data_IF_506581514639
#
_entry.id   IF_506581514639
#
_cell.length_a   1.000
_cell.length_b   1.000
_cell.length_c   1.000
_cell.angle_alpha   90.00
_cell.angle_beta   90.00
_cell.angle_gamma   90.00
#
_symmetry.space_group_name_H-M   'P 1'
#
loop_
_entity.id
_entity.type
_entity.pdbx_description
1 polymer ?
#
# COMPACT_ATOMS: atom_id res chain seq x y z
N UNK A 1 13.00 -16.12 -18.25
CA UNK A 1 13.19 -15.62 -17.19
C UNK A 1 13.19 -16.18 -15.94
N UNK A 2 14.39 -16.31 -15.15
CA UNK A 2 14.38 -17.07 -14.01
C UNK A 2 14.54 -15.65 -12.82
N UNK A 3 13.24 -15.71 -12.16
CA UNK A 3 13.00 -14.41 -11.10
C UNK A 3 14.12 -15.13 -9.98
N UNK A 4 15.32 -14.93 -9.48
CA UNK A 4 15.85 -15.47 -8.69
C UNK A 4 15.45 -14.10 -8.04
N UNK A 5 15.07 -15.05 -6.66
CA UNK A 5 15.07 -14.37 -5.20
C UNK A 5 16.76 -14.12 -4.83
N UNK A 6 17.60 -13.19 -4.93
CA UNK A 6 18.62 -13.07 -4.63
C UNK A 6 18.97 -12.43 -3.18
N UNK A 7 18.95 -13.18 -2.50
CA UNK A 7 19.35 -13.39 -0.84
C UNK A 7 20.95 -12.51 -0.76
N UNK A 8 21.00 -11.74 -0.48
CA UNK A 8 22.30 -10.52 0.16
C UNK A 8 22.53 -10.93 1.28
N UNK A 9 23.37 -11.86 2.02
CA UNK A 9 24.12 -12.29 2.96
C UNK A 9 24.28 -10.47 3.55
N UNK A 10 23.64 -9.66 4.82
CA UNK A 10 23.47 -9.27 5.87
C UNK A 10 24.16 -9.35 7.28
N UNK A 11 24.87 -9.01 7.77
CA UNK A 11 24.93 -8.99 9.31
C UNK A 11 23.99 -8.71 9.92
N UNK A 12 23.97 -9.90 10.96
CA UNK A 12 23.19 -10.18 12.09
C UNK A 12 22.83 -9.22 13.14
N UNK A 13 22.11 -8.01 12.66
CA UNK A 13 21.68 -7.53 13.99
C UNK A 13 19.77 -7.39 14.18
N UNK A 14 19.81 -6.76 15.63
CA UNK A 14 18.25 -7.54 15.92
C UNK A 14 17.34 -7.01 15.46
N UNK A 15 15.70 -7.52 15.28
CA UNK A 15 14.88 -6.80 14.65
C UNK A 15 14.14 -6.32 13.43
N UNK A 16 13.27 -6.88 12.85
CA UNK A 16 12.52 -6.72 11.58
C UNK A 16 13.60 -7.39 9.82
N UNK A 17 12.60 -8.60 9.74
CA UNK A 17 13.10 -9.02 8.39
C UNK A 17 12.42 -8.30 7.10
N UNK A 18 13.64 -7.79 6.42
CA UNK A 18 13.42 -7.06 5.08
C UNK A 18 13.13 -8.57 3.63
N UNK A 19 11.86 -8.26 2.96
CA UNK A 19 11.77 -8.85 1.81
C UNK A 19 11.89 -8.19 0.45
N UNK A 20 13.26 -8.18 0.36
CA UNK A 20 13.31 -7.12 -1.15
C UNK A 20 13.17 -8.31 -2.85
N UNK A 21 11.97 -7.73 -3.36
CA UNK A 21 11.85 -8.56 -4.32
C UNK A 21 12.30 -7.49 -5.34
N UNK A 22 13.61 -8.39 -6.22
CA UNK A 22 14.56 -8.44 -7.12
C UNK A 22 13.94 -8.71 -8.64
N UNK A 23 13.34 -7.49 -9.32
CA UNK A 23 12.29 -7.92 -10.40
C UNK A 23 13.74 -7.17 -11.91
N UNK A 24 13.97 -8.09 -11.76
CA UNK A 24 15.40 -8.18 -13.23
C UNK A 24 15.10 -8.31 -14.39
N UNK A 25 14.97 -7.64 -15.33
CA UNK A 25 15.08 -7.52 -16.83
C UNK A 25 15.93 -7.53 -17.46
N UNK A 26 16.32 -8.76 -18.13
CA UNK A 26 16.81 -9.18 -19.06
C UNK A 26 16.34 -8.77 -20.44
N UNK A 27 16.68 -8.15 -21.36
CA UNK A 27 15.98 -8.19 -22.89
C UNK A 27 17.32 -8.25 -23.15
N UNK A 28 16.92 -9.79 -24.48
CA UNK A 28 17.76 -10.58 -25.02
C UNK A 28 17.79 -9.77 -26.15
N UNK A 29 17.35 -8.56 -27.12
CA UNK A 29 17.14 -7.43 -28.02
C UNK A 29 18.25 -6.61 -27.83
N UNK A 30 19.65 -6.55 -28.34
CA UNK A 30 20.49 -5.87 -28.41
C UNK A 30 19.84 -4.54 -29.23
N UNK A 31 20.26 -2.91 -28.14
CA UNK A 31 19.83 -1.73 -28.70
C UNK A 31 18.19 -1.05 -27.88
N UNK A 32 18.63 -1.40 -26.54
CA UNK A 32 17.63 -0.11 -25.56
C UNK A 32 18.52 0.44 -24.86
N UNK A 33 18.10 1.51 -24.20
CA UNK A 33 18.84 2.26 -23.52
C UNK A 33 19.34 1.37 -21.83
N UNK A 34 19.09 2.12 -20.75
CA UNK A 34 19.56 1.23 -19.75
C UNK A 34 17.80 1.63 -18.89
N UNK A 35 17.10 0.52 -18.65
CA UNK A 35 16.43 1.11 -17.84
C UNK A 35 16.56 0.98 -16.42
N UNK A 36 15.81 1.97 -15.98
CA UNK A 36 16.05 2.22 -14.24
C UNK A 36 15.41 1.25 -13.62
N UNK A 37 16.08 0.08 -13.14
CA UNK A 37 15.95 -0.45 -11.93
C UNK A 37 14.57 0.39 -10.67
N UNK A 38 13.65 -0.40 -11.36
CA UNK A 38 12.43 -0.30 -10.05
C UNK A 38 12.68 -1.27 -8.86
N UNK A 39 12.66 -0.72 -7.52
CA UNK A 39 13.07 -1.91 -6.37
C UNK A 39 11.48 -1.42 -5.60
N UNK A 40 11.07 -2.90 -5.48
CA UNK A 40 10.24 -2.30 -4.97
C UNK A 40 10.35 -3.11 -3.54
N UNK A 41 10.82 -2.53 -2.11
CA UNK A 41 11.32 -3.40 -0.63
C UNK A 41 9.17 -3.84 0.19
N UNK A 42 9.06 -4.43 0.18
CA UNK A 42 7.82 -4.91 1.30
C UNK A 42 8.53 -5.30 2.12
N UNK A 43 8.04 -4.15 3.52
CA UNK A 43 8.72 -4.55 4.41
C UNK A 43 7.17 -5.63 5.82
N UNK A 44 7.83 -6.70 6.17
CA UNK A 44 6.93 -7.66 6.93
C UNK A 44 7.09 -7.17 8.14
N UNK A 45 6.04 -6.59 8.74
CA UNK A 45 5.98 -6.53 10.10
C UNK A 45 5.64 -7.57 11.29
N UNK A 46 6.12 -8.50 12.06
CA UNK A 46 5.48 -9.24 12.57
C UNK A 46 5.51 -8.87 13.63
N UNK A 47 3.67 -9.28 13.73
CA UNK A 47 2.75 -9.01 14.39
C UNK A 47 2.20 -9.57 15.53
N UNK A 48 3.32 -9.53 16.77
CA UNK A 48 3.03 -10.59 18.03
C UNK A 48 2.50 -9.10 19.00
N UNK A 49 1.49 -9.51 19.76
CA UNK A 49 1.02 -9.52 20.99
C UNK A 49 0.95 -8.25 22.02
N UNK A 50 0.23 -7.79 21.77
CA UNK A 50 0.22 -7.02 22.88
C UNK A 50 0.17 -7.39 24.20
N UNK A 51 0.74 -7.47 25.36
CA UNK A 51 0.38 -7.77 26.77
C UNK A 51 0.51 -6.06 27.64
N UNK A 52 -0.80 -5.83 28.32
CA UNK A 52 -0.98 -5.12 29.31
C UNK A 52 -0.03 -5.04 30.44
N UNK A 53 0.96 -3.71 30.28
CA UNK A 53 1.12 -3.66 32.22
C UNK A 53 0.40 -3.64 33.45
N UNK A 54 -0.11 -3.53 34.36
CA UNK A 54 -0.79 -2.95 35.72
C UNK A 54 -0.10 -2.03 36.75
N UNK A 55 -0.18 -1.20 36.68
CA UNK A 55 0.32 -0.11 37.68
C UNK A 55 0.72 -0.46 39.07
N UNK A 56 1.77 0.39 39.54
CA UNK A 56 2.28 0.12 40.57
C UNK A 56 1.63 0.86 41.83
N UNK A 57 1.72 0.70 43.06
CA UNK A 57 2.27 1.62 44.64
C UNK A 57 2.82 0.60 45.43
N UNK A 58 3.82 1.39 45.95
CA UNK A 58 4.29 1.37 47.39
C UNK A 58 5.47 0.66 47.97
N UNK A 59 6.62 0.67 48.14
CA UNK A 59 7.55 0.56 49.46
C UNK A 59 7.05 -0.32 50.69
N UNK A 60 8.23 -1.24 51.12
CA UNK A 60 8.68 -1.41 52.38
C UNK A 60 9.61 -2.72 51.97
N UNK A 61 10.63 -1.92 53.11
CA UNK A 61 11.60 -3.37 53.14
C UNK A 61 11.53 -5.09 53.84
N UNK A 62 11.99 -5.71 53.82
CA UNK A 62 12.96 -6.65 55.06
C UNK A 62 13.36 -8.39 54.38
N UNK A 63 14.58 -8.78 54.89
CA UNK A 63 15.08 -10.19 55.38
C UNK A 63 15.19 -10.88 54.01
N UNK A 64 16.28 -11.34 54.14
CA UNK A 64 16.78 -12.84 53.69
C UNK A 64 15.97 -14.09 54.48
N UNK A 65 16.13 -15.17 53.77
CA UNK A 65 15.82 -16.26 53.87
C UNK A 65 16.65 -17.33 52.47
N UNK A 66 17.20 -17.70 52.98
CA UNK A 66 18.16 -19.09 52.43
C UNK A 66 17.21 -20.45 52.60
N UNK A 67 16.70 -20.59 51.36
CA UNK A 67 16.50 -22.13 51.33
C UNK A 67 17.09 -22.75 50.02
N UNK A 68 16.87 -24.50 50.33
CA UNK A 68 18.14 -25.37 50.08
C UNK A 68 16.71 -26.18 48.15
N UNK A 69 18.15 -26.33 47.79
CA UNK A 69 17.32 -27.47 46.68
C UNK A 69 15.98 -27.31 45.64
N UNK A 70 16.10 -27.63 44.37
CA UNK A 70 16.94 -28.83 44.02
C UNK A 70 17.05 -28.26 42.01
N UNK A 71 18.16 -29.70 41.69
CA UNK A 71 18.38 -29.42 40.33
C UNK A 71 17.00 -30.67 39.64
N UNK A 72 16.58 -29.48 38.64
CA UNK A 72 15.80 -30.46 37.78
C UNK A 72 16.12 -30.09 36.38
N UNK A 73 16.88 -31.52 35.57
CA UNK A 73 17.24 -31.98 34.26
C UNK A 73 16.68 -31.03 33.28
N UNK A 74 16.91 -30.30 33.00
CA UNK A 74 16.61 -28.99 31.25
C UNK A 74 17.06 -30.18 30.43
N UNK A 75 15.71 -30.92 30.04
CA UNK A 75 15.86 -31.33 28.11
C UNK A 75 15.84 -30.16 27.11
N UNK A 76 17.10 -30.12 26.87
CA UNK A 76 16.81 -29.13 25.46
C UNK A 76 16.61 -29.64 24.26
N UNK A 77 15.26 -29.09 24.31
CA UNK A 77 14.60 -29.12 23.12
C UNK A 77 15.25 -28.58 22.27
N UNK A 78 16.83 -28.48 21.31
CA UNK A 78 16.79 -27.68 20.16
C UNK A 78 15.30 -27.51 19.24
N UNK A 79 15.92 -25.89 19.02
CA UNK A 79 14.87 -25.14 18.54
C UNK A 79 14.76 -25.41 16.96
N UNK A 80 14.13 -26.02 16.16
CA UNK A 80 13.90 -26.35 15.06
C UNK A 80 14.45 -25.17 13.69
N UNK A 81 15.07 -25.36 13.21
CA UNK A 81 16.24 -24.94 12.07
C UNK A 81 14.69 -23.80 11.17
N UNK A 82 14.09 -22.66 11.47
CA UNK A 82 13.54 -21.97 10.10
C UNK A 82 14.32 -21.58 9.49
N UNK A 83 14.94 -22.33 8.70
CA UNK A 83 15.50 -21.98 7.16
C UNK A 83 14.89 -23.14 6.27
N UNK A 84 13.50 -23.34 5.78
CA UNK A 84 12.37 -23.70 5.37
C UNK A 84 12.48 -22.69 4.47
N UNK A 85 13.52 -22.00 3.80
CA UNK A 85 13.16 -20.97 2.48
C UNK A 85 12.39 -21.85 1.57
N UNK A 86 11.29 -20.84 1.17
CA UNK A 86 10.36 -21.68 0.13
C UNK A 86 11.08 -21.21 -1.09
N UNK A 87 12.32 -21.27 -1.82
CA UNK A 87 12.36 -20.73 -2.86
C UNK A 87 11.77 -20.72 -4.36
N UNK A 88 10.88 -20.46 -5.12
CA UNK A 88 9.78 -20.35 -5.70
C UNK A 88 10.72 -20.77 -6.96
N UNK A 89 10.28 -22.05 -7.61
CA UNK A 89 11.78 -22.37 -8.94
C UNK A 89 11.17 -21.51 -10.32
N UNK A 90 11.80 -21.06 -10.86
CA UNK A 90 11.03 -19.97 -12.59
C UNK A 90 10.53 -20.92 -12.93
N UNK A 91 9.03 -20.32 -13.02
CA UNK A 91 7.54 -20.54 -13.56
C UNK A 91 7.76 -20.88 -14.61
N UNK A 92 8.63 -21.13 -15.22
CA UNK A 92 9.03 -21.43 -17.20
C UNK A 92 7.57 -22.69 -17.42
N UNK A 93 7.36 -23.65 -16.74
CA UNK A 93 6.66 -24.72 -16.87
C UNK A 93 5.43 -24.98 -15.93
N UNK A 94 5.42 -23.87 -15.00
CA UNK A 94 4.36 -24.66 -13.88
C UNK A 94 2.66 -24.37 -15.05
N UNK A 95 1.57 -25.07 -14.34
CA UNK A 95 0.47 -25.23 -14.65
C UNK A 95 0.28 -23.65 -14.52
N UNK A 96 -1.07 -22.57 -15.53
CA UNK A 96 -1.11 -21.80 -15.18
C UNK A 96 -1.79 -21.05 -13.90
N UNK A 97 -2.67 -22.46 -13.20
CA UNK A 97 -3.28 -22.22 -12.08
C UNK A 97 -2.45 -22.41 -10.57
N UNK A 98 -1.01 -23.08 -10.82
CA UNK A 98 -0.75 -23.38 -9.60
C UNK A 98 -0.17 -21.99 -9.33
N UNK A 99 0.27 -20.88 -10.24
CA UNK A 99 0.94 -19.21 -10.14
C UNK A 99 -0.40 -18.43 -9.34
N UNK A 100 -1.67 -18.96 -10.10
CA UNK A 100 -2.96 -18.38 -9.43
C UNK A 100 -3.09 -18.52 -8.21
N UNK A 101 -2.92 -19.86 -7.32
CA UNK A 101 -3.43 -20.23 -6.27
C UNK A 101 -1.92 -19.66 -5.53
N UNK A 102 -1.10 -19.41 -5.55
CA UNK A 102 0.13 -19.09 -4.94
C UNK A 102 -0.03 -17.29 -4.66
N UNK A 103 -0.54 -16.15 -5.51
CA UNK A 103 -0.73 -15.23 -5.57
C UNK A 103 -2.00 -14.92 -4.84
N UNK A 104 -3.25 -16.19 -4.63
CA UNK A 104 -4.00 -15.74 -4.15
C UNK A 104 -4.16 -15.90 -2.32
N UNK A 105 -3.13 -16.88 -2.51
CA UNK A 105 -2.48 -16.85 -0.56
C UNK A 105 -1.68 -15.47 -0.07
N UNK A 106 -0.92 -15.37 -1.20
CA UNK A 106 0.12 -13.85 -0.45
C UNK A 106 -1.22 -12.71 -0.58
N UNK A 107 -2.42 -12.50 -1.51
CA UNK A 107 -3.31 -11.30 -1.32
C UNK A 107 -3.81 -11.86 0.45
N UNK A 108 -4.07 -12.83 0.94
CA UNK A 108 -4.82 -13.05 2.00
C UNK A 108 -3.90 -12.60 3.47
N UNK A 109 -2.80 -12.27 3.51
CA UNK A 109 -1.59 -11.39 3.85
C UNK A 109 -1.29 -10.35 3.80
N UNK A 110 -1.79 -9.29 2.89
CA UNK A 110 -1.47 -8.33 2.08
C UNK A 110 -2.79 -7.11 3.11
N UNK A 111 -2.67 -5.87 3.26
CA UNK A 111 -3.98 -4.96 3.30
C UNK A 111 -4.24 -4.30 1.90
N UNK A 112 -5.33 -4.16 2.16
CA UNK A 112 -6.02 -3.79 0.52
C UNK A 112 -5.27 -2.82 -0.23
N UNK A 113 -4.91 -1.84 0.46
CA UNK A 113 -4.08 -1.11 -0.21
C UNK A 113 -2.72 -1.50 -1.08
N UNK A 114 -2.00 -2.12 -0.38
CA UNK A 114 -0.62 -3.18 -0.70
C UNK A 114 -1.32 -4.23 -1.82
N UNK A 115 -2.61 -4.90 -1.69
CA UNK A 115 -2.63 -5.88 -3.08
C UNK A 115 -3.20 -5.04 -3.92
N UNK A 116 -3.76 -3.50 -4.15
CA UNK A 116 -3.71 -2.43 -5.38
C UNK A 116 -2.23 -2.47 -5.55
N UNK A 117 -1.74 -2.15 -4.98
CA UNK A 117 -0.49 -1.92 -5.15
C UNK A 117 0.25 -2.85 -5.54
N UNK A 118 0.67 -4.05 -5.58
CA UNK A 118 0.84 -5.65 -5.69
C UNK A 118 0.38 -5.53 -7.63
N UNK A 119 -1.11 -5.49 -8.09
CA UNK A 119 -1.67 -5.52 -9.19
C UNK A 119 -1.22 -4.95 -9.75
N UNK A 120 -0.60 -3.18 -9.56
CA UNK A 120 -0.01 -2.83 -10.44
C UNK A 120 1.00 -2.76 -10.32
N UNK A 121 1.91 -2.80 -9.95
CA UNK A 121 3.72 -3.63 -9.94
C UNK A 121 3.37 -5.10 -11.23
N UNK A 122 2.30 -5.42 -11.04
CA UNK A 122 2.31 -6.81 -11.94
C UNK A 122 2.01 -6.39 -13.44
N UNK A 123 1.29 -5.47 -13.41
CA UNK A 123 -0.18 -4.95 -14.82
C UNK A 123 1.14 -4.65 -15.60
N UNK A 124 2.17 -3.58 -14.66
CA UNK A 124 3.41 -2.96 -15.67
C UNK A 124 4.08 -3.53 -16.38
N UNK A 125 4.15 -5.16 -15.73
CA UNK A 125 5.32 -6.02 -16.47
C UNK A 125 4.91 -6.28 -17.82
N UNK A 126 5.75 -6.15 -18.72
CA UNK A 126 5.30 -6.23 -20.09
C UNK A 126 5.06 -7.96 -21.05
N UNK A 127 4.56 -8.20 -19.54
CA UNK A 127 4.31 -9.96 -19.89
C UNK A 127 3.04 -10.34 -20.18
N UNK A 128 2.67 -10.94 -21.10
CA UNK A 128 1.00 -11.47 -21.19
C UNK A 128 0.70 -12.21 -19.85
N UNK A 129 1.12 -12.91 -19.43
CA UNK A 129 1.05 -13.74 -17.92
C UNK A 129 0.61 -12.60 -16.74
N UNK A 130 1.14 -11.75 -16.91
CA UNK A 130 0.86 -10.67 -15.52
C UNK A 130 -0.22 -10.50 -15.84
N UNK A 131 -1.12 -9.72 -16.70
CA UNK A 131 -2.16 -9.34 -16.55
C UNK A 131 -3.34 -10.39 -16.21
N UNK A 132 -3.11 -11.67 -16.26
CA UNK A 132 -3.82 -13.08 -15.58
C UNK A 132 -3.76 -12.85 -14.53
N UNK A 133 -2.61 -12.53 -13.78
CA UNK A 133 -1.83 -12.63 -12.34
C UNK A 133 -2.54 -11.12 -11.71
N UNK A 134 -2.49 -10.37 -12.37
CA UNK A 134 -2.89 -9.07 -11.68
C UNK A 134 -4.79 -9.14 -11.22
N UNK A 135 -5.07 -9.59 -12.53
CA UNK A 135 -6.75 -9.94 -12.26
C UNK A 135 -6.91 -11.39 -11.12
N UNK A 136 -6.12 -11.93 -11.09
CA UNK A 136 -6.46 -12.98 -9.68
C UNK A 136 -6.27 -12.38 -8.56
N UNK A 137 -5.06 -11.46 -8.42
CA UNK A 137 -4.80 -10.73 -7.06
C UNK A 137 -6.14 -9.55 -6.45
N UNK A 138 -6.59 -9.27 -8.15
CA UNK A 138 -7.65 -8.16 -7.76
C UNK A 138 -8.80 -8.42 -7.12
N UNK A 139 -8.97 -9.85 -8.00
CA UNK A 139 -10.48 -10.77 -7.53
C UNK A 139 -10.11 -11.55 -6.31
N UNK A 140 -9.12 -11.38 -5.63
CA UNK A 140 -8.89 -12.32 -4.53
C UNK A 140 -8.78 -11.20 -3.77
N UNK A 141 -8.42 -10.06 -3.49
CA UNK A 141 -8.17 -8.88 -3.07
C UNK A 141 -9.69 -8.63 -2.71
N UNK A 142 -10.49 -8.76 -3.58
CA UNK A 142 -11.78 -8.05 -3.73
C UNK A 142 -12.58 -9.05 -3.01
N UNK A 143 -12.35 -10.54 -2.76
CA UNK A 143 -13.25 -11.55 -2.01
C UNK A 143 -13.04 -11.20 -0.58
N UNK A 144 -11.94 -11.27 -0.20
CA UNK A 144 -10.90 -11.23 1.21
C UNK A 144 -11.62 -10.08 1.75
N UNK A 145 -11.48 -8.66 1.15
CA UNK A 145 -11.60 -7.43 1.59
C UNK A 145 -12.95 -6.74 1.66
N UNK A 146 -13.81 -7.70 0.90
CA UNK A 146 -15.46 -7.38 0.80
C UNK A 146 -15.39 -6.52 -0.15
N UNK A 147 -14.26 -6.55 -1.60
CA UNK A 147 -14.58 -5.42 -2.50
C UNK A 147 -14.09 -4.50 -2.83
N UNK A 148 -14.05 -3.37 -3.79
CA UNK A 148 -12.75 -2.22 -3.65
C UNK A 148 -13.70 -1.31 -3.47
N UNK A 149 -14.39 -0.81 -2.54
CA UNK A 149 -15.16 -0.11 -2.49
C UNK A 149 -14.40 1.15 -1.45
N UNK A 150 -13.93 0.54 -0.79
CA UNK A 150 -13.17 2.16 -0.06
C UNK A 150 -11.52 1.68 -0.19
N UNK A 151 -10.49 2.73 -0.65
CA UNK A 151 -9.13 2.39 -0.69
C UNK A 151 -8.22 4.16 -0.26
N UNK A 152 -7.72 3.59 1.22
CA UNK A 152 -6.96 4.44 1.77
C UNK A 152 -5.28 3.94 1.89
N UNK A 153 -4.63 4.63 1.65
CA UNK A 153 -3.12 4.82 1.69
C UNK A 153 -2.52 4.46 2.90
N UNK A 154 -3.47 4.98 3.80
CA UNK A 154 -2.61 5.04 5.46
C UNK A 154 -2.27 4.05 5.96
N UNK A 155 -2.36 2.79 5.40
CA UNK A 155 -2.03 1.62 5.15
C UNK A 155 -0.76 1.24 5.10
N UNK A 156 -0.26 1.76 3.76
CA UNK A 156 0.71 1.73 3.62
C UNK A 156 1.80 2.58 4.47
N UNK A 157 2.88 2.25 4.36
CA UNK A 157 4.13 2.94 5.22
C UNK A 157 4.61 4.04 4.42
N UNK A 158 4.31 5.18 5.10
CA UNK A 158 4.53 6.20 5.03
C UNK A 158 5.76 6.72 3.83
N UNK A 159 6.74 6.32 4.20
CA UNK A 159 7.82 6.26 3.33
C UNK A 159 7.90 5.78 2.30
N UNK A 160 6.81 4.47 1.51
CA UNK A 160 6.66 4.17 0.18
C UNK A 160 5.22 4.89 -0.15
N UNK A 161 4.41 5.76 0.76
CA UNK A 161 3.22 6.17 0.12
C UNK A 161 3.43 7.50 -0.27
N UNK A 162 4.25 7.90 -0.18
CA UNK A 162 5.45 9.24 -0.08
C UNK A 162 5.96 9.03 -1.66
N UNK A 163 6.47 7.92 -1.82
CA UNK A 163 7.18 7.88 -3.07
C UNK A 163 6.36 7.58 -4.32
N UNK A 164 4.92 7.44 -4.27
CA UNK A 164 3.86 6.86 -5.10
C UNK A 164 3.93 8.61 -5.74
N UNK A 165 4.02 8.32 -7.19
CA UNK A 165 3.41 9.30 -8.37
C UNK A 165 2.19 8.95 -9.33
N UNK A 166 1.89 10.15 -10.06
CA UNK A 166 0.61 10.12 -10.63
C UNK A 166 0.89 8.58 -11.86
N UNK A 167 1.95 7.90 -12.13
CA UNK A 167 1.61 6.74 -12.91
C UNK A 167 0.98 5.36 -12.15
N UNK A 168 1.77 5.41 -10.93
CA UNK A 168 1.64 4.21 -9.76
C UNK A 168 0.41 4.41 -9.17
N UNK A 169 -0.67 5.68 -9.09
CA UNK A 169 -1.78 6.10 -8.85
C UNK A 169 -3.09 5.47 -9.85
N UNK A 170 -2.32 5.85 -11.17
CA UNK A 170 -2.95 5.65 -12.31
C UNK A 170 -3.08 3.95 -12.16
N UNK A 171 -1.91 3.40 -12.42
CA UNK A 171 -2.32 2.19 -12.42
C UNK A 171 -2.85 1.38 -11.66
N UNK A 172 -2.88 1.50 -10.28
CA UNK A 172 -3.47 1.12 -9.13
C UNK A 172 -5.20 1.35 -9.14
N UNK A 173 -5.74 2.22 -9.63
CA UNK A 173 -7.23 2.90 -9.90
C UNK A 173 -7.33 2.01 -11.24
N UNK A 174 -6.67 1.82 -12.61
CA UNK A 174 -7.35 1.37 -13.57
C UNK A 174 -7.66 -0.84 -13.11
N UNK A 175 -6.00 -0.94 -12.15
CA UNK A 175 -6.10 -2.26 -11.98
C UNK A 175 -7.43 -2.76 -11.61
N UNK A 176 -8.38 -1.87 -10.10
CA UNK A 176 -9.09 -2.33 -9.75
C UNK A 176 -10.45 -1.89 -10.59
N UNK A 177 -10.46 -1.45 -11.29
CA UNK A 177 -11.48 -0.87 -12.25
C UNK A 177 -12.11 0.35 -11.22
N UNK A 178 -11.44 1.22 -10.54
CA UNK A 178 -11.53 2.40 -9.75
C UNK A 178 -13.13 3.30 -10.19
N UNK A 179 -13.02 3.18 -11.14
CA UNK A 179 -14.52 4.23 -11.98
C UNK A 179 -15.61 3.67 -11.30
N UNK A 180 -15.91 2.06 -11.32
CA UNK A 180 -17.20 1.43 -10.86
C UNK A 180 -17.12 0.84 -9.88
N UNK A 181 -15.73 0.81 -8.69
CA UNK A 181 -16.11 -0.12 -7.82
C UNK A 181 -15.31 0.80 -6.45
N UNK A 182 -15.31 2.27 -6.60
CA UNK A 182 -14.47 2.65 -5.48
C UNK A 182 -15.12 3.49 -4.93
N UNK A 183 -15.67 3.57 -3.53
CA UNK A 183 -16.88 4.48 -3.57
C UNK A 183 -15.98 5.68 -3.13
N UNK A 184 -14.80 4.94 -1.80
CA UNK A 184 -14.32 6.26 -1.07
C UNK A 184 -12.43 6.05 -0.73
N UNK A 185 -11.90 7.05 -2.09
CA UNK A 185 -10.70 6.95 -2.13
C UNK A 185 -10.11 8.20 -1.16
N UNK A 186 -8.82 7.72 -0.62
CA UNK A 186 -8.27 8.92 0.68
C UNK A 186 -6.47 8.36 0.03
N UNK A 187 -5.96 9.97 0.11
CA UNK A 187 -4.94 9.98 -0.78
C UNK A 187 -3.21 9.77 0.75
N UNK A 188 -3.74 9.53 1.72
CA UNK A 188 -3.03 9.51 2.58
C UNK A 188 -1.43 9.23 2.78
N UNK A 189 -0.70 10.21 2.87
CA UNK A 189 0.72 10.21 2.89
C UNK A 189 1.07 10.31 1.17
N UNK A 190 0.22 10.10 0.68
CA UNK A 190 0.81 9.73 -0.52
C UNK A 190 1.12 11.67 -1.64
N UNK A 191 1.93 12.53 -0.64
CA UNK A 191 2.27 13.69 -1.44
C UNK A 191 3.08 13.89 -1.95
N UNK A 192 3.50 12.84 -3.04
CA UNK A 192 3.87 13.16 -4.33
C UNK A 192 3.55 13.04 -6.02
N UNK A 193 1.96 13.30 -5.43
CA UNK A 193 0.92 13.18 -6.71
C UNK A 193 1.02 14.60 -6.76
N UNK A 194 0.57 14.86 -8.27
CA UNK A 194 0.48 15.90 -8.95
C UNK A 194 -1.25 15.93 -9.05
N UNK A 195 -1.69 14.99 -9.48
CA UNK A 195 -3.44 14.40 -9.47
C UNK A 195 -3.77 14.09 -10.84
N UNK A 196 -2.74 14.19 -12.01
CA UNK A 196 -2.56 13.34 -13.13
C UNK A 196 -3.05 11.79 -13.06
N UNK A 197 -3.11 11.28 -11.70
CA UNK A 197 -3.30 9.75 -11.72
C UNK A 197 -4.28 9.52 -11.54
N UNK A 198 -5.18 10.64 -10.85
CA UNK A 198 -7.02 10.63 -10.46
C UNK A 198 -7.39 10.75 -12.01
N UNK A 199 -7.06 10.71 -12.97
CA UNK A 199 -7.82 10.63 -14.48
C UNK A 199 -8.77 9.39 -14.93
N UNK A 200 -8.34 8.70 -14.08
CA UNK A 200 -9.45 7.21 -13.99
C UNK A 200 -10.49 7.58 -13.40
N UNK A 201 -10.70 8.61 -12.72
CA UNK A 201 -12.06 8.31 -11.76
C UNK A 201 -13.22 9.56 -12.68
N UNK A 202 -12.95 9.96 -13.91
CA UNK A 202 -13.56 10.96 -14.68
C UNK A 202 -14.70 9.74 -14.83
N UNK A 203 -15.55 10.41 -14.72
CA UNK A 203 -17.45 10.05 -15.15
C UNK A 203 -17.82 9.02 -13.88
N UNK A 204 -16.98 8.90 -12.89
CA UNK A 204 -17.05 7.86 -12.26
C UNK A 204 -18.61 7.96 -11.29
N UNK A 205 -19.71 7.66 -11.10
CA UNK A 205 -21.32 7.42 -10.61
C UNK A 205 -21.15 7.05 -9.16
N UNK A 206 -20.57 6.09 -8.80
CA UNK A 206 -20.37 5.72 -7.50
C UNK A 206 -19.63 6.11 -6.62
N UNK A 207 -18.28 7.02 -6.67
CA UNK A 207 -17.39 7.73 -5.73
C UNK A 207 -18.47 8.81 -4.67
N UNK A 208 -18.04 8.46 -3.86
CA UNK A 208 -19.10 8.80 -2.87
C UNK A 208 -17.70 10.13 -1.63
N UNK A 209 -16.98 9.34 -1.89
CA UNK A 209 -15.97 10.07 -0.39
C UNK A 209 -14.38 10.20 -1.58
N UNK A 210 -14.13 11.06 -1.10
CA UNK A 210 -12.53 11.82 -2.16
C UNK A 210 -11.61 12.82 -1.26
N UNK A 211 -10.59 12.11 -0.55
CA UNK A 211 -9.76 12.86 0.39
C UNK A 211 -8.63 13.12 -0.47
N UNK A 212 -8.24 14.21 -0.29
CA UNK A 212 -6.70 14.93 -0.51
C UNK A 212 -6.13 16.07 0.49
N UNK A 213 -6.13 15.60 1.46
CA UNK A 213 -5.93 16.32 2.42
C UNK A 213 -4.54 16.03 2.57
N UNK A 214 -3.76 14.47 2.40
CA UNK A 214 -2.58 13.76 2.19
C UNK A 214 -2.08 13.86 3.90
N UNK A 215 -2.72 13.80 4.49
CA UNK A 215 -2.53 14.08 6.21
C UNK A 215 -3.27 12.46 6.76
N UNK A 216 -2.43 11.86 7.62
CA UNK A 216 -2.18 10.72 8.11
C UNK A 216 -4.03 10.59 9.25
N UNK A 217 -4.34 9.88 9.94
CA UNK A 217 -5.63 9.78 10.58
C UNK A 217 -5.26 10.31 12.25
N UNK A 218 -5.23 11.20 13.10
CA UNK A 218 -4.89 12.00 13.81
C UNK A 218 -3.30 12.70 13.98
N UNK A 219 -2.71 12.72 12.13
CA UNK A 219 -1.69 13.91 12.22
C UNK A 219 -2.37 15.31 11.94
N UNK A 220 -1.71 16.37 12.59
CA UNK A 220 -1.88 17.67 12.28
C UNK A 220 -0.81 18.02 11.21
N UNK A 221 -1.53 18.42 10.10
CA UNK A 221 -0.60 19.10 9.14
C UNK A 221 0.14 19.29 9.06
N UNK A 222 1.02 18.86 9.15
CA UNK A 222 2.40 19.17 9.21
C UNK A 222 3.27 20.56 8.41
N UNK A 223 3.78 21.41 8.40
CA UNK A 223 4.04 22.43 8.16
C UNK A 223 4.91 21.92 6.60
N UNK A 224 5.44 20.83 6.22
CA UNK A 224 6.14 20.10 5.58
C UNK A 224 5.23 19.81 4.24
N UNK A 225 3.70 19.73 4.79
CA UNK A 225 2.25 19.86 3.46
C UNK A 225 2.25 21.30 2.76
N UNK A 226 2.58 22.20 3.50
CA UNK A 226 2.11 24.03 3.44
C UNK A 226 2.52 24.00 1.33
N UNK A 227 3.10 23.24 1.21
CA UNK A 227 2.69 23.25 -0.57
C UNK A 227 2.68 21.64 -0.76
N UNK A 228 1.51 21.47 -1.20
CA UNK A 228 1.16 19.66 -1.50
C UNK A 228 1.52 19.97 -3.17
N UNK A 229 2.01 18.86 -3.71
CA UNK A 229 2.70 18.85 -4.97
C UNK A 229 1.42 18.46 -6.17
N UNK A 230 0.16 18.29 -5.49
CA UNK A 230 -1.42 18.29 -5.71
C UNK A 230 -1.76 19.38 -6.22
N UNK A 231 -1.87 19.61 -7.89
CA UNK A 231 -2.35 20.79 -8.37
C UNK A 231 -4.02 21.44 -8.48
N UNK A 232 -4.67 22.69 -7.87
CA UNK A 232 -5.76 22.58 -8.44
C UNK A 232 -6.56 22.52 -10.05
N UNK A 233 -5.41 23.06 -10.76
CA UNK A 233 -6.06 23.07 -12.84
C UNK A 233 -5.43 21.52 -12.95
N UNK A 234 -5.12 20.63 -12.05
CA UNK A 234 -5.14 19.57 -13.07
C UNK A 234 -6.51 18.31 -12.41
N UNK A 235 -6.80 18.58 -10.89
CA UNK A 235 -7.77 18.21 -10.57
C UNK A 235 -9.29 18.26 -10.34
N UNK A 236 -9.29 19.72 -10.64
CA UNK A 236 -10.83 20.15 -10.73
C UNK A 236 -11.12 19.96 -12.13
N UNK A 237 -10.85 20.11 -12.96
CA UNK A 237 -11.37 19.21 -14.30
C UNK A 237 -11.75 17.58 -14.05
N UNK A 238 -11.30 17.06 -13.51
CA UNK A 238 -11.34 15.76 -12.87
C UNK A 238 -12.38 15.40 -12.04
N UNK A 239 -13.03 16.28 -10.75
CA UNK A 239 -13.68 16.61 -9.77
C UNK A 239 -15.30 17.14 -10.92
N UNK A 240 -15.13 17.96 -11.29
CA UNK A 240 -15.97 18.62 -12.56
C UNK A 240 -16.61 17.27 -13.16
N UNK A 241 -16.06 16.76 -13.52
CA UNK A 241 -16.07 15.68 -15.04
C UNK A 241 -17.25 14.54 -13.92
N UNK A 242 -16.92 14.13 -12.93
CA UNK A 242 -17.73 13.79 -11.58
C UNK A 242 -18.72 13.73 -11.15
N UNK A 243 -18.78 15.16 -10.79
CA UNK A 243 -19.99 16.24 -10.57
C UNK A 243 -21.05 15.98 -11.24
N UNK A 244 -20.81 16.62 -12.61
CA UNK A 244 -21.43 17.00 -13.76
C UNK A 244 -21.89 15.38 -14.18
N UNK A 245 -21.66 14.47 -13.75
CA UNK A 245 -22.55 13.16 -14.37
C UNK A 245 -24.08 12.89 -13.88
N UNK A 246 -24.97 12.78 -14.10
CA UNK A 246 -26.12 12.34 -13.66
C UNK A 246 -25.78 10.93 -13.42
N UNK A 247 -26.73 11.18 -11.36
CA UNK A 247 -26.69 10.08 -10.66
C UNK A 247 -25.38 10.06 -9.54
N UNK A 248 -24.16 10.99 -9.71
CA UNK A 248 -22.91 10.76 -9.17
C UNK A 248 -23.41 10.82 -7.57
N UNK A 249 -22.88 9.85 -6.89
CA UNK A 249 -22.77 9.98 -5.47
C UNK A 249 -22.28 10.79 -4.82
N UNK A 250 -21.37 11.89 -5.01
CA UNK A 250 -20.22 12.33 -4.19
C UNK A 250 -21.03 13.15 -3.15
N UNK A 251 -20.33 12.56 -2.14
CA UNK A 251 -20.93 13.50 -0.45
C UNK A 251 -20.02 14.39 -0.04
N UNK A 252 -18.61 13.43 -0.40
CA UNK A 252 -17.40 14.21 0.70
C UNK A 252 -16.48 14.01 -0.44
N UNK A 253 -15.60 15.61 0.00
CA UNK A 253 -14.60 16.20 -0.96
C UNK A 253 -14.04 16.57 0.37
N UNK A 254 -12.72 16.33 0.49
CA UNK A 254 -11.35 16.92 1.27
C UNK A 254 -10.81 17.15 1.14
N UNK A 255 -10.37 18.63 0.97
CA UNK A 255 -9.14 19.29 -0.29
C UNK A 255 -7.58 19.82 0.77
N UNK A 256 -7.10 20.05 0.02
CA UNK A 256 -5.67 20.14 0.89
C UNK A 256 -6.10 21.13 1.94
N UNK A 257 -5.35 21.50 2.57
CA UNK A 257 -5.44 22.49 3.52
C UNK A 257 -5.39 24.19 2.62
N UNK A 258 -3.94 24.21 2.27
CA UNK A 258 -3.61 25.24 1.49
C UNK A 258 -4.99 25.85 0.58
N UNK A 259 -5.29 24.89 -0.37
CA UNK A 259 -5.79 24.95 -1.08
C UNK A 259 -7.13 25.90 -0.77
N UNK A 260 -8.08 25.62 0.37
CA UNK A 260 -9.11 26.22 1.36
C UNK A 260 -8.44 27.19 2.01
N UNK A 261 -6.91 27.39 2.91
CA UNK A 261 -6.51 28.77 3.30
C UNK A 261 -6.74 29.79 1.40
N UNK A 262 -5.86 29.33 0.73
CA UNK A 262 -6.02 31.11 0.02
C UNK A 262 -6.90 30.95 -0.92
N UNK A 263 -8.24 30.69 -0.42
CA UNK A 263 -9.34 30.79 -1.19
C UNK A 263 -9.37 31.12 -2.94
N UNK A 264 -8.48 29.97 -3.57
CA UNK A 264 -7.75 30.34 -4.86
C UNK A 264 -8.97 30.70 -5.64
N UNK A 265 -9.07 31.77 -6.66
CA UNK A 265 -9.97 32.19 -7.39
C UNK A 265 -10.41 31.14 -8.14
N UNK A 266 -9.43 29.86 -8.57
CA UNK A 266 -9.75 28.85 -9.19
C UNK A 266 -11.19 27.74 -8.56
N UNK A 267 -10.51 27.53 -6.89
CA UNK A 267 -12.16 27.38 -6.39
C UNK A 267 -13.11 27.93 -5.74
N UNK A 268 -12.84 29.54 -5.62
CA UNK A 268 -13.85 30.68 -5.21
C UNK A 268 -15.06 30.36 -6.47
N UNK A 269 -14.66 30.51 -7.67
CA UNK A 269 -15.86 30.28 -8.82
C UNK A 269 -16.34 29.24 -8.87
N UNK A 270 -15.85 27.88 -8.50
CA UNK A 270 -15.86 26.62 -8.76
C UNK A 270 -16.86 25.54 -7.71
N UNK A 271 -16.43 26.17 -6.81
CA UNK A 271 -17.33 25.73 -4.96
C UNK A 271 -18.62 26.33 -4.67
N UNK A 272 -18.68 27.59 -4.85
CA UNK A 272 -19.60 28.36 -5.04
C UNK A 272 -20.99 27.71 -5.65
N UNK A 273 -20.98 26.81 -6.57
CA UNK A 273 -22.35 25.91 -6.60
C UNK A 273 -22.26 24.65 -6.17
N UNK A 274 -21.32 24.23 -4.90
CA UNK A 274 -21.39 23.21 -4.21
C UNK A 274 -22.15 23.43 -2.76
N UNK A 275 -22.22 24.67 -2.73
CA UNK A 275 -23.47 25.21 -1.14
C UNK A 275 -22.07 24.68 -0.38
N UNK A 276 -21.21 24.73 -0.35
CA UNK A 276 -19.71 24.37 0.26
C UNK A 276 -19.28 25.68 0.92
#
# INVERSE_FOLDING_TARGET
MVVTLIDTKWPTLASGSLMSIHLKGQSQYGLMSPMSDVYYMLWFCDAKSATTKPTHPTRMAITRHVSKRRKQSESKSQPQNINDVVILPPLSHSPPNLVADAWANVTTFLLKSECALLAAAIDNSQYPSAYSACKSIVATAALHHGGWGSLDFADIAKSLAAKLNDEDILEILVSINAVDTVKSLKLTHCVGIVGHGLVSLRGSVVLEQLDLSLVGPNESPSSSLDDPMIRPGVVVPILYSIIDKEGTSMKHLQLPKKWRDDKSQVLGNSLLWFGL
#
